data_IF_777852194526
#
_entry.id   IF_777852194526
#
_cell.length_a   1.000
_cell.length_b   1.000
_cell.length_c   1.000
_cell.angle_alpha   90.00
_cell.angle_beta   90.00
_cell.angle_gamma   90.00
#
_symmetry.space_group_name_H-M   'P 1'
#
loop_
_entity.id
_entity.type
_entity.pdbx_description
1 polymer ?
#
# COMPACT_ATOMS: atom_id res chain seq x y z
N UNK A 1 23.03 35.61 -28.16
CA UNK A 1 22.42 34.68 -28.00
C UNK A 1 23.10 33.68 -26.85
N UNK A 2 24.07 33.87 -26.57
CA UNK A 2 24.97 32.92 -25.33
C UNK A 2 23.49 33.00 -23.96
N UNK A 3 23.12 34.20 -23.61
CA UNK A 3 22.56 34.17 -22.03
C UNK A 3 21.10 33.64 -22.40
N UNK A 4 20.15 33.71 -23.45
CA UNK A 4 19.08 33.61 -23.27
C UNK A 4 19.32 31.79 -23.56
N UNK A 5 19.69 31.45 -24.23
CA UNK A 5 20.10 29.87 -24.07
C UNK A 5 20.80 28.99 -22.37
N UNK A 6 21.40 30.18 -21.82
CA UNK A 6 21.39 29.99 -20.17
C UNK A 6 20.36 29.73 -19.56
N UNK A 7 19.54 31.05 -19.46
CA UNK A 7 18.23 31.00 -18.74
C UNK A 7 16.90 29.90 -19.16
N UNK A 8 17.32 29.42 -20.82
CA UNK A 8 15.91 28.44 -21.34
C UNK A 8 17.03 27.15 -20.51
N UNK A 9 18.17 26.87 -20.48
CA UNK A 9 18.70 25.37 -19.71
C UNK A 9 18.44 25.55 -18.54
N UNK A 10 18.79 26.54 -18.09
CA UNK A 10 18.65 26.69 -16.20
C UNK A 10 16.52 26.43 -15.71
N UNK A 11 15.91 26.85 -16.77
CA UNK A 11 14.38 26.71 -16.19
C UNK A 11 14.05 25.23 -16.75
N UNK A 12 14.31 24.81 -17.65
CA UNK A 12 14.45 23.26 -17.97
C UNK A 12 15.16 22.11 -17.11
N UNK A 13 16.60 22.95 -16.70
CA UNK A 13 16.53 22.07 -15.85
C UNK A 13 16.15 22.05 -13.93
N UNK A 14 15.25 23.32 -13.52
CA UNK A 14 14.64 23.21 -12.58
C UNK A 14 13.19 22.80 -12.71
N UNK A 15 13.07 22.85 -13.71
CA UNK A 15 11.17 21.72 -14.14
C UNK A 15 11.04 20.46 -13.94
N UNK A 16 13.01 19.42 -14.80
CA UNK A 16 12.83 18.40 -14.61
C UNK A 16 12.70 17.57 -13.13
N UNK A 17 13.93 18.56 -12.38
CA UNK A 17 13.60 18.28 -10.69
C UNK A 17 12.73 18.46 -9.84
N UNK A 18 11.60 19.37 -10.52
CA UNK A 18 10.56 19.32 -9.57
C UNK A 18 9.61 18.73 -9.87
N UNK A 19 9.60 17.56 -10.91
CA UNK A 19 8.86 17.02 -11.48
C UNK A 19 9.38 15.72 -10.97
N UNK A 20 10.04 15.34 -10.77
CA UNK A 20 10.70 14.24 -10.59
C UNK A 20 10.89 14.21 -9.01
N UNK A 21 10.93 15.22 -8.56
CA UNK A 21 10.62 15.27 -6.56
C UNK A 21 9.05 15.13 -6.58
N UNK A 22 8.42 16.04 -7.87
CA UNK A 22 6.56 15.51 -7.44
C UNK A 22 6.09 14.00 -7.43
N UNK A 23 7.10 13.59 -8.77
CA UNK A 23 6.63 11.96 -8.76
C UNK A 23 7.33 10.98 -8.09
N UNK A 24 8.18 11.36 -6.93
CA UNK A 24 8.91 10.55 -5.77
C UNK A 24 7.82 10.57 -5.33
N UNK A 25 7.75 11.95 -4.24
CA UNK A 25 6.45 11.95 -3.33
C UNK A 25 4.82 11.30 -3.97
N UNK A 26 4.57 11.16 -4.77
CA UNK A 26 3.53 10.59 -5.88
C UNK A 26 3.67 8.75 -5.39
N UNK A 27 4.25 8.80 -5.46
CA UNK A 27 4.57 7.14 -5.49
C UNK A 27 4.98 6.77 -4.14
N UNK A 28 5.25 7.47 -3.20
CA UNK A 28 6.35 7.36 -1.93
C UNK A 28 5.00 7.34 -0.72
N UNK A 29 3.99 8.21 -1.01
CA UNK A 29 2.94 8.63 -0.42
C UNK A 29 1.86 7.34 -0.47
N UNK A 30 1.19 7.07 -1.47
CA UNK A 30 0.02 5.74 -1.50
C UNK A 30 0.82 4.78 -1.56
N UNK A 31 2.21 4.04 -1.39
CA UNK A 31 2.79 2.94 -1.15
C UNK A 31 2.75 3.15 0.47
N UNK A 32 3.33 4.04 1.53
CA UNK A 32 3.03 4.16 2.75
C UNK A 32 1.78 3.86 3.35
N UNK A 33 0.98 4.78 2.25
CA UNK A 33 -0.59 4.84 3.23
C UNK A 33 -1.11 3.19 3.01
N UNK A 34 -0.70 2.40 1.89
CA UNK A 34 -0.90 1.49 1.22
C UNK A 34 -0.79 0.02 2.42
N UNK A 35 0.89 0.68 2.52
CA UNK A 35 1.50 -0.66 3.58
C UNK A 35 0.61 -0.40 5.32
N UNK A 36 0.40 0.92 5.56
CA UNK A 36 -0.56 0.85 7.15
C UNK A 36 -2.05 0.59 6.79
N UNK A 37 -2.47 0.90 5.66
CA UNK A 37 -3.37 0.16 5.32
C UNK A 37 -3.63 -1.35 5.84
N UNK A 38 -3.12 -2.22 4.84
CA UNK A 38 -2.54 -3.56 5.17
C UNK A 38 -2.55 -3.92 6.48
N UNK A 39 -1.47 -3.47 7.17
CA UNK A 39 -1.15 -3.41 8.56
C UNK A 39 -2.74 -3.37 9.71
N UNK A 40 -3.25 -2.15 9.57
CA UNK A 40 -4.47 -1.90 10.03
C UNK A 40 -5.88 -3.00 10.27
N UNK A 41 -5.75 -3.56 8.36
CA UNK A 41 -6.45 -4.48 8.50
C UNK A 41 -6.27 -5.57 9.29
N UNK A 42 -4.79 -6.45 8.88
CA UNK A 42 -4.39 -7.19 9.98
C UNK A 42 -4.90 -7.02 11.37
N UNK A 43 -4.57 -6.33 12.00
CA UNK A 43 -4.72 -6.21 13.18
C UNK A 43 -6.55 -6.04 13.59
N UNK A 44 -7.15 -5.40 12.88
CA UNK A 44 -8.52 -5.49 12.93
C UNK A 44 -8.75 -6.93 12.79
N UNK A 45 -8.66 -7.83 11.54
CA UNK A 45 -8.92 -9.26 11.44
C UNK A 45 -8.17 -10.08 12.68
N UNK A 46 -7.04 -9.83 12.70
CA UNK A 46 -6.47 -10.82 14.27
C UNK A 46 -7.65 -10.27 15.46
N UNK A 47 -8.03 -9.36 16.22
CA UNK A 47 -8.92 -9.06 17.07
C UNK A 47 -10.58 -9.34 16.91
N UNK A 48 -10.43 -9.85 15.63
CA UNK A 48 -12.08 -10.18 15.31
C UNK A 48 -12.12 -11.50 15.33
N UNK A 49 -10.99 -12.10 15.02
CA UNK A 49 -10.90 -13.76 14.72
C UNK A 49 -10.61 -14.21 16.64
N UNK A 50 -9.94 -13.41 17.15
CA UNK A 50 -9.67 -13.37 18.75
C UNK A 50 -11.29 -13.73 19.42
N UNK A 51 -12.30 -13.11 19.32
CA UNK A 51 -13.50 -12.55 19.75
C UNK A 51 -14.48 -14.03 18.61
N UNK A 52 -13.64 -14.83 18.14
CA UNK A 52 -14.39 -15.80 17.29
C UNK A 52 -15.29 -15.12 16.05
N UNK A 53 -15.49 -13.87 15.65
CA UNK A 53 -16.11 -13.65 14.75
C UNK A 53 -15.38 -13.37 13.29
N UNK A 54 -15.38 -14.18 12.22
CA UNK A 54 -14.94 -14.20 10.92
C UNK A 54 -15.52 -13.13 9.87
N UNK A 55 -14.68 -12.03 9.62
CA UNK A 55 -15.24 -11.17 8.42
C UNK A 55 -15.52 -12.15 7.41
N UNK A 56 -17.08 -11.91 6.97
CA UNK A 56 -17.92 -12.43 5.95
C UNK A 56 -16.89 -12.06 4.57
N UNK A 57 -16.46 -11.13 4.63
CA UNK A 57 -16.43 -10.29 3.31
C UNK A 57 -14.08 -9.74 3.53
N UNK A 58 -13.97 -10.46 2.03
CA UNK A 58 -12.30 -9.87 1.72
C UNK A 58 -12.08 -8.44 1.41
N UNK A 59 -11.49 -8.19 2.38
CA UNK A 59 -10.28 -6.19 2.31
C UNK A 59 -10.49 -6.14 1.00
N UNK A 60 -10.68 -5.27 0.57
CA UNK A 60 -10.16 -4.93 -0.72
C UNK A 60 -8.65 -4.63 -0.78
N UNK A 61 -8.18 -4.57 -2.29
CA UNK A 61 -6.25 -4.15 -2.51
C UNK A 61 -5.86 -4.90 -1.46
N UNK A 62 -6.15 -6.22 -0.72
CA UNK A 62 -5.36 -6.81 -0.01
C UNK A 62 -5.81 -8.81 -0.41
N UNK A 63 -4.61 -9.57 -1.20
CA UNK A 63 -3.99 -10.42 -2.00
C UNK A 63 -3.77 -11.45 -1.10
N UNK A 64 -3.35 -11.15 -0.05
CA UNK A 64 -2.84 -11.95 1.33
C UNK A 64 -3.54 -12.30 1.87
N UNK A 65 -3.90 -13.93 2.03
CA UNK A 65 -4.89 -15.09 3.10
C UNK A 65 -4.44 -14.93 4.07
N UNK A 66 -3.00 -14.70 4.48
CA UNK A 66 -2.73 -14.27 5.99
C UNK A 66 -3.16 -13.10 6.22
N UNK A 67 -2.79 -11.86 5.87
CA UNK A 67 -3.69 -10.67 6.16
C UNK A 67 -5.25 -10.89 5.99
N UNK A 68 -6.11 -11.24 5.32
CA UNK A 68 -7.71 -11.55 5.25
C UNK A 68 -8.03 -11.95 6.55
N UNK A 69 -7.22 -13.34 7.08
CA UNK A 69 -7.72 -13.84 8.27
C UNK A 69 -6.88 -13.58 9.29
N UNK A 70 -6.05 -12.32 9.04
CA UNK A 70 -5.46 -12.04 11.05
C UNK A 70 -4.65 -12.73 11.27
N UNK A 71 -3.65 -13.78 10.36
CA UNK A 71 -2.62 -14.88 11.05
C UNK A 71 -3.13 -16.12 11.23
N UNK A 72 -4.36 -16.30 11.01
CA UNK A 72 -5.19 -17.58 11.51
C UNK A 72 -4.88 -18.55 9.79
N UNK A 73 -4.26 -17.75 8.77
CA UNK A 73 -4.17 -18.88 7.64
C UNK A 73 -3.33 -20.29 7.64
N UNK A 74 -2.82 -20.41 8.39
CA UNK A 74 -1.82 -21.55 8.37
C UNK A 74 -1.99 -22.36 9.64
N UNK A 75 -3.28 -23.09 9.73
CA UNK A 75 -3.46 -24.19 10.55
C UNK A 75 -4.83 -24.29 10.44
N UNK A 76 -5.42 -25.36 10.36
CA UNK A 76 -6.76 -26.23 10.75
C UNK A 76 -8.12 -25.70 10.10
N UNK A 77 -8.43 -24.99 8.81
CA UNK A 77 -9.42 -25.21 8.19
C UNK A 77 -9.54 -27.04 8.65
N UNK A 78 -10.38 -27.42 9.54
CA UNK A 78 -10.91 -28.91 9.07
C UNK A 78 -12.13 -28.71 8.14
N UNK A 79 -11.46 -29.97 7.36
CA UNK A 79 -11.91 -30.15 5.99
C UNK A 79 -13.05 -30.40 6.37
N UNK A 80 -14.63 -30.09 5.68
CA UNK A 80 -15.73 -30.60 5.87
C UNK A 80 -15.94 -32.23 5.73
N UNK A 81 -15.50 -32.84 6.48
CA UNK A 81 -16.10 -34.49 5.84
C UNK A 81 -17.38 -34.54 5.38
N UNK A 82 -17.18 -34.76 4.08
CA UNK A 82 -18.18 -35.42 2.96
C UNK A 82 -18.47 -36.70 3.00
#
# INVERSE_FOLDING_TARGET
MGAASAVLVVLITILYLFINICLTVLGYIPGHIHAFYIEYIYYDRREQARQGQYAAKRAPGVYSENVQSGGQGYGTIAQPTR
#
